data_IF_740833497670
#
_entry.id   IF_740833497670
#
_cell.length_a   1.000
_cell.length_b   1.000
_cell.length_c   1.000
_cell.angle_alpha   90.00
_cell.angle_beta   90.00
_cell.angle_gamma   90.00
#
_symmetry.space_group_name_H-M   'P 1'
#
loop_
_entity.id
_entity.type
_entity.pdbx_description
1 polymer ?
#
# COMPACT_ATOMS: atom_id res chain seq x y z
N UNK A 1 -27.33 -54.08 -34.86
CA UNK A 1 -26.02 -52.91 -35.33
C UNK A 1 -26.66 -51.46 -34.29
N UNK A 2 -26.47 -50.91 -34.00
CA UNK A 2 -26.17 -49.42 -33.38
C UNK A 2 -25.75 -49.49 -31.96
N UNK A 3 -24.62 -49.03 -31.98
CA UNK A 3 -23.86 -48.61 -30.84
C UNK A 3 -23.94 -47.28 -30.86
N UNK A 4 -23.59 -46.37 -29.45
CA UNK A 4 -23.15 -45.22 -29.36
C UNK A 4 -23.50 -43.82 -29.18
N UNK A 5 -23.97 -43.41 -28.26
CA UNK A 5 -24.20 -42.29 -28.34
C UNK A 5 -24.27 -41.65 -26.64
N UNK A 6 -23.38 -41.96 -25.66
CA UNK A 6 -23.63 -41.61 -24.39
C UNK A 6 -21.87 -40.92 -23.70
N UNK A 7 -21.47 -39.61 -24.34
CA UNK A 7 -20.20 -39.41 -22.93
C UNK A 7 -19.49 -38.23 -23.70
N UNK A 8 -20.17 -36.68 -23.52
CA UNK A 8 -19.69 -35.40 -24.14
C UNK A 8 -20.45 -34.35 -22.86
N UNK A 9 -20.21 -34.73 -21.60
CA UNK A 9 -20.74 -33.17 -20.70
C UNK A 9 -19.92 -33.08 -19.02
N UNK A 10 -18.61 -34.17 -19.46
CA UNK A 10 -17.54 -33.72 -17.96
C UNK A 10 -16.62 -33.37 -18.27
N UNK A 11 -16.43 -33.34 -19.39
CA UNK A 11 -14.90 -31.91 -18.90
C UNK A 11 -14.55 -30.93 -18.82
N UNK A 12 -15.07 -29.80 -19.29
CA UNK A 12 -15.02 -28.54 -19.12
C UNK A 12 -15.18 -27.75 -17.62
N UNK A 13 -15.73 -28.55 -16.86
CA UNK A 13 -15.68 -27.90 -15.49
C UNK A 13 -14.27 -28.35 -14.70
N UNK A 14 -13.98 -29.38 -14.80
CA UNK A 14 -12.78 -29.82 -14.33
C UNK A 14 -11.35 -29.46 -14.80
N UNK A 15 -11.46 -28.60 -16.07
CA UNK A 15 -10.48 -27.99 -16.42
C UNK A 15 -10.70 -26.41 -16.14
N UNK A 16 -11.39 -25.94 -15.94
CA UNK A 16 -12.11 -24.48 -15.82
C UNK A 16 -11.81 -24.47 -13.82
N UNK A 17 -11.96 -25.52 -12.84
CA UNK A 17 -12.06 -25.56 -11.51
C UNK A 17 -10.19 -25.68 -11.27
N UNK A 18 -9.25 -26.47 -12.16
CA UNK A 18 -8.12 -26.91 -12.26
C UNK A 18 -7.22 -25.16 -12.38
N UNK A 19 -8.20 -24.34 -13.30
CA UNK A 19 -7.01 -23.61 -13.66
C UNK A 19 -7.72 -22.80 -12.82
N UNK A 20 -8.61 -21.93 -12.09
CA UNK A 20 -9.13 -21.40 -10.60
C UNK A 20 -8.21 -21.78 -9.64
N UNK A 21 -7.54 -23.04 -9.14
CA UNK A 21 -7.15 -23.54 -8.19
C UNK A 21 -5.48 -22.60 -8.39
N UNK A 22 -5.66 -23.16 -10.41
CA UNK A 22 -3.89 -22.45 -9.81
C UNK A 22 -3.50 -20.45 -10.02
N UNK A 23 -4.95 -20.29 -10.73
CA UNK A 23 -4.38 -18.68 -10.53
C UNK A 23 -4.63 -18.60 -9.50
N UNK A 24 -5.21 -19.08 -7.73
CA UNK A 24 -5.31 -18.79 -6.52
C UNK A 24 -4.19 -18.99 -5.86
N UNK A 25 -3.23 -19.98 -6.02
CA UNK A 25 -1.72 -20.87 -5.44
C UNK A 25 -1.27 -19.46 -6.36
N UNK A 26 -0.95 -18.79 -7.38
CA UNK A 26 -0.16 -17.98 -7.75
C UNK A 26 -0.13 -16.23 -7.28
N UNK A 27 -1.53 -16.14 -7.27
CA UNK A 27 -1.50 -15.26 -5.99
C UNK A 27 -1.20 -15.44 -4.83
N UNK A 28 -1.50 -16.39 -3.90
CA UNK A 28 -0.93 -16.53 -2.53
C UNK A 28 0.56 -16.22 -3.03
N UNK A 29 1.38 -17.13 -3.62
CA UNK A 29 2.87 -17.42 -3.64
C UNK A 29 3.35 -15.62 -4.03
N UNK A 30 2.16 -14.83 -4.59
CA UNK A 30 3.01 -13.39 -4.77
C UNK A 30 2.74 -12.47 -3.72
N UNK A 31 1.57 -13.17 -3.08
CA UNK A 31 0.93 -12.43 -1.77
C UNK A 31 2.14 -12.80 -0.31
N UNK A 32 2.57 -13.66 -0.58
CA UNK A 32 3.57 -14.02 0.48
C UNK A 32 4.84 -13.64 0.19
N UNK A 33 5.33 -13.56 -1.07
CA UNK A 33 6.47 -12.43 -1.53
C UNK A 33 6.55 -11.51 -0.79
N UNK A 34 5.32 -10.57 -1.03
CA UNK A 34 4.89 -9.37 -0.82
C UNK A 34 5.07 -9.12 1.10
N UNK A 35 4.52 -10.18 1.76
CA UNK A 35 4.66 -9.85 2.83
C UNK A 35 6.03 -9.74 3.23
N UNK A 36 6.79 -10.41 2.35
CA UNK A 36 8.32 -11.07 2.65
C UNK A 36 9.42 -9.33 2.77
N UNK A 37 9.86 -8.85 3.94
CA UNK A 37 10.77 -7.84 4.24
C UNK A 37 12.10 -7.96 3.48
N UNK A 38 12.73 -8.58 3.35
CA UNK A 38 13.52 -9.03 2.74
C UNK A 38 14.27 -9.31 1.10
N UNK A 39 13.05 -9.20 0.66
CA UNK A 39 12.75 -9.35 -0.85
C UNK A 39 13.43 -8.30 -1.73
N UNK A 40 13.68 -7.53 -1.22
CA UNK A 40 14.30 -6.29 -2.16
C UNK A 40 15.38 -6.15 -1.37
N UNK A 41 16.60 -6.20 -0.62
CA UNK A 41 17.28 -5.95 0.38
C UNK A 41 18.10 -4.64 -0.09
N UNK A 42 18.19 -4.18 -0.73
CA UNK A 42 18.30 -2.86 -1.52
C UNK A 42 17.90 -1.90 -1.36
N UNK A 43 16.40 -2.25 -1.57
CA UNK A 43 15.34 -0.96 -2.16
C UNK A 43 14.55 -0.81 -0.51
N UNK A 44 13.90 0.67 -0.42
CA UNK A 44 12.99 1.14 0.57
C UNK A 44 11.95 0.33 0.02
N UNK A 45 11.12 -0.11 1.50
CA UNK A 45 9.90 -0.86 1.35
C UNK A 45 8.95 -0.32 2.04
N UNK A 46 7.90 -0.14 1.48
CA UNK A 46 6.56 0.27 1.72
C UNK A 46 5.18 0.05 2.20
N UNK A 47 4.86 -0.01 3.60
CA UNK A 47 4.11 -0.97 3.83
C UNK A 47 2.52 -0.44 3.44
N UNK A 48 1.93 -1.16 2.71
CA UNK A 48 0.57 -0.78 2.01
C UNK A 48 -0.86 -1.66 2.63
N UNK A 49 -1.85 -1.14 2.54
CA UNK A 49 -2.66 -2.48 3.03
C UNK A 49 -4.24 -1.85 2.66
N UNK A 50 -4.72 -2.62 1.98
CA UNK A 50 -6.16 -3.32 1.70
C UNK A 50 -6.99 -3.67 2.40
N UNK A 51 -8.04 -2.26 2.45
CA UNK A 51 -9.06 -2.27 3.05
C UNK A 51 -10.17 -2.74 2.80
N UNK A 52 -11.18 -4.15 3.99
CA UNK A 52 -11.96 -4.61 3.59
C UNK A 52 -13.11 -4.18 2.36
N UNK A 53 -13.55 -4.32 1.17
CA UNK A 53 -14.52 -3.65 0.65
C UNK A 53 -14.06 -2.78 -0.38
N UNK A 54 -13.00 -2.54 -0.40
CA UNK A 54 -11.73 -1.16 -1.07
C UNK A 54 -10.98 -2.51 -2.33
N UNK A 55 -11.19 -2.18 -3.52
CA UNK A 55 -9.90 -2.82 -4.37
C UNK A 55 -8.74 -1.93 -4.09
N UNK A 56 -8.47 -0.90 -3.79
CA UNK A 56 -7.73 0.09 -3.29
C UNK A 56 -6.94 0.07 -2.69
N UNK A 57 -5.13 -0.63 -2.71
CA UNK A 57 -4.37 -0.43 -1.81
C UNK A 57 -4.31 1.06 -1.31
N UNK A 58 -3.81 1.30 0.43
CA UNK A 58 -3.54 2.58 0.72
C UNK A 58 -2.64 2.87 1.47
N UNK A 59 -2.12 3.88 2.34
CA UNK A 59 -1.23 3.79 3.48
C UNK A 59 -2.54 3.41 4.62
N UNK A 60 -2.07 2.77 6.01
CA UNK A 60 -2.92 2.88 7.07
C UNK A 60 -3.24 4.35 7.42
N UNK A 61 -4.49 4.45 7.42
CA UNK A 61 -4.89 5.38 8.05
C UNK A 61 -6.39 5.48 8.86
N UNK A 62 -6.63 6.43 9.48
CA UNK A 62 -7.98 6.32 10.84
C UNK A 62 -8.45 7.80 10.56
N UNK A 63 -9.69 8.28 11.15
CA UNK A 63 -9.44 8.97 11.42
C UNK A 63 -9.55 10.26 12.80
N UNK A 64 -9.16 10.99 12.99
CA UNK A 64 -8.34 11.40 14.12
C UNK A 64 -9.47 11.76 15.47
N UNK A 65 -9.24 11.54 16.35
CA UNK A 65 -10.46 11.46 17.51
C UNK A 65 -10.00 13.14 18.21
N UNK A 66 -11.75 13.15 18.66
CA UNK A 66 -10.65 14.77 19.15
C UNK A 66 -10.64 14.39 21.08
N UNK A 67 -9.63 15.41 21.16
CA UNK A 67 -8.86 15.21 22.10
C UNK A 67 -7.63 14.29 22.38
N UNK A 68 -7.43 13.60 21.18
CA UNK A 68 -6.24 12.82 20.81
C UNK A 68 -5.04 13.76 20.19
N UNK A 69 -3.46 13.55 20.70
CA UNK A 69 -2.87 13.98 19.83
C UNK A 69 -3.02 13.11 18.23
N UNK A 70 -1.68 13.97 17.59
CA UNK A 70 -1.68 13.07 16.17
C UNK A 70 -0.61 11.70 16.59
N UNK A 71 -0.06 11.63 17.60
CA UNK A 71 1.09 10.68 18.06
C UNK A 71 0.27 9.45 18.56
N UNK A 72 -0.75 9.90 19.40
CA UNK A 72 -1.75 8.61 19.69
C UNK A 72 -2.70 8.54 19.01
N UNK A 73 -3.24 8.90 17.54
CA UNK A 73 -3.48 8.46 16.91
C UNK A 73 -2.92 7.55 15.75
N UNK A 74 -1.44 7.72 15.73
CA UNK A 74 -0.94 7.21 14.88
C UNK A 74 -0.27 5.43 15.87
N UNK A 75 -0.12 5.72 16.79
CA UNK A 75 0.20 4.52 17.99
C UNK A 75 -1.35 3.49 17.52
N UNK A 76 -2.66 4.15 17.96
CA UNK A 76 -3.68 3.09 17.67
C UNK A 76 -3.91 2.76 16.18
N UNK A 77 -3.91 3.76 15.42
CA UNK A 77 -3.70 3.16 14.07
C UNK A 77 -2.82 1.80 14.00
N UNK A 78 -1.62 1.56 14.43
CA UNK A 78 -0.30 0.80 14.42
C UNK A 78 -1.18 -1.05 14.92
N UNK A 79 -1.73 -0.47 16.34
CA UNK A 79 -2.12 -1.46 17.32
C UNK A 79 -3.65 -2.07 17.23
N UNK A 80 -4.23 -1.26 16.10
CA UNK A 80 -5.63 -1.43 15.99
C UNK A 80 -5.48 -2.08 14.49
N UNK A 81 -4.62 -2.24 13.65
CA UNK A 81 -4.60 -2.43 12.05
C UNK A 81 -3.55 -3.23 11.97
N UNK A 82 -2.44 -3.09 12.50
CA UNK A 82 -1.22 -3.70 12.37
C UNK A 82 -0.76 -4.69 13.24
N UNK A 83 -1.86 -4.47 13.96
CA UNK A 83 -1.57 -5.96 15.33
C UNK A 83 -0.79 -5.15 16.83
N UNK A 84 -1.70 -5.63 17.74
CA UNK A 84 -1.51 -5.41 19.20
C UNK A 84 -0.05 -4.65 19.95
N UNK A 85 1.29 -5.75 19.19
CA UNK A 85 2.54 -5.52 19.59
C UNK A 85 3.11 -4.39 18.17
N UNK A 86 2.98 -4.25 17.07
CA UNK A 86 3.61 -3.65 16.25
C UNK A 86 3.83 -1.96 16.83
N UNK A 87 4.82 -1.86 16.79
CA UNK A 87 5.66 -0.50 17.21
C UNK A 87 6.62 -0.01 16.56
N UNK A 88 6.09 0.63 15.39
CA UNK A 88 7.16 1.29 14.55
C UNK A 88 7.84 2.75 15.25
N UNK A 89 9.06 3.10 14.79
CA UNK A 89 9.44 4.57 15.13
C UNK A 89 9.36 5.66 14.64
N UNK A 90 8.73 6.65 14.81
CA UNK A 90 7.69 7.63 14.53
C UNK A 90 8.79 8.94 14.22
N UNK A 91 9.13 9.46 12.74
CA UNK A 91 10.04 10.58 12.02
C UNK A 91 9.30 11.84 12.76
N UNK A 92 9.88 12.47 13.84
CA UNK A 92 9.30 13.74 14.17
C UNK A 92 7.93 13.81 14.34
N UNK A 93 7.32 15.31 14.97
CA UNK A 93 5.82 15.05 15.12
C UNK A 93 5.11 16.07 14.30
N UNK A 94 5.63 16.62 13.28
CA UNK A 94 4.89 16.97 11.95
C UNK A 94 4.79 16.43 10.76
N UNK A 95 3.02 16.48 10.74
CA UNK A 95 3.22 16.33 9.13
C UNK A 95 4.37 16.32 8.15
N UNK A 96 4.32 15.13 7.57
CA UNK A 96 5.37 15.36 6.24
C UNK A 96 4.91 15.99 4.97
N UNK A 97 3.43 15.67 4.71
CA UNK A 97 2.32 16.29 3.66
C UNK A 97 0.75 15.87 4.64
N UNK A 98 -0.02 17.12 3.55
CA UNK A 98 -1.88 16.32 3.48
C UNK A 98 -2.24 16.53 2.56
N UNK A 99 -3.08 15.73 2.15
CA UNK A 99 -4.44 15.68 0.97
C UNK A 99 -5.29 16.26 1.57
N UNK A 100 -5.51 17.21 0.73
CA UNK A 100 -7.54 18.05 0.59
C UNK A 100 -8.48 16.91 0.08
N UNK A 101 -8.99 16.46 0.46
CA UNK A 101 -10.38 15.88 -0.29
C UNK A 101 -11.67 16.50 0.04
N UNK A 102 -12.49 17.25 -1.05
CA UNK A 102 -13.58 18.27 -1.42
C UNK A 102 -14.76 17.21 -1.69
N UNK A 103 -15.68 17.36 -0.48
CA UNK A 103 -17.15 16.84 -1.40
C UNK A 103 -17.47 18.12 -1.84
N UNK A 104 -18.37 17.67 -2.52
CA UNK A 104 -19.60 18.63 -3.40
C UNK A 104 -20.53 19.12 -2.60
N UNK A 105 -20.66 19.84 -2.12
CA UNK A 105 -22.13 20.45 -1.33
C UNK A 105 -23.15 20.45 -2.20
N UNK A 106 -23.95 19.52 -1.44
CA UNK A 106 -25.47 20.16 -1.92
C UNK A 106 -26.51 20.99 -1.19
N UNK A 107 -26.80 22.01 -1.97
CA UNK A 107 -27.68 22.93 -1.30
C UNK A 107 -28.59 22.62 0.54
N UNK A 108 -28.85 20.77 -0.09
CA UNK A 108 -29.75 20.73 1.30
C UNK A 108 -28.92 20.16 2.78
N UNK A 109 -27.61 20.65 2.55
CA UNK A 109 -26.54 20.00 3.75
C UNK A 109 -26.23 20.88 4.59
N UNK A 110 -27.02 21.96 5.36
CA UNK A 110 -26.49 22.90 5.87
C UNK A 110 -26.01 22.05 7.33
N UNK A 111 -24.99 22.65 7.44
CA UNK A 111 -24.47 21.66 8.70
C UNK A 111 -23.23 20.43 8.53
N UNK A 112 -23.31 19.90 7.29
CA UNK A 112 -22.64 19.20 6.66
C UNK A 112 -20.88 18.91 6.76
N UNK A 113 -20.19 18.30 7.29
CA UNK A 113 -18.88 18.65 7.26
C UNK A 113 -18.39 18.50 5.54
N UNK A 114 -17.72 19.58 5.17
CA UNK A 114 -17.37 20.20 4.19
C UNK A 114 -16.10 19.33 3.72
N UNK A 115 -16.02 18.02 3.58
CA UNK A 115 -15.16 17.36 3.16
C UNK A 115 -13.95 16.73 4.54
N UNK A 116 -12.55 16.31 3.68
CA UNK A 116 -12.03 15.45 4.46
C UNK A 116 -10.32 16.20 4.72
N UNK A 117 -9.54 15.79 5.59
CA UNK A 117 -8.29 16.11 4.92
C UNK A 117 -7.30 14.75 5.73
N UNK A 118 -6.52 14.29 5.01
CA UNK A 118 -5.57 13.17 5.51
C UNK A 118 -3.91 13.59 5.54
N UNK A 119 -3.38 13.35 6.77
CA UNK A 119 -2.23 14.04 7.01
C UNK A 119 -1.46 12.79 7.16
N UNK A 120 -0.20 12.74 6.28
CA UNK A 120 0.60 11.70 6.01
C UNK A 120 1.95 11.85 7.22
N UNK A 121 2.10 10.60 8.63
CA UNK A 121 3.59 10.80 8.60
C UNK A 121 4.18 9.49 8.11
N UNK A 122 5.57 9.92 8.99
CA UNK A 122 6.52 8.55 8.64
C UNK A 122 6.94 8.09 9.84
N UNK A 123 7.20 6.68 9.06
CA UNK A 123 7.64 5.82 10.48
C UNK A 123 8.30 4.74 10.25
N UNK A 124 9.65 4.39 11.01
CA UNK A 124 10.28 3.81 10.53
C UNK A 124 10.02 2.45 10.68
N UNK A 125 10.02 1.32 10.58
CA UNK A 125 9.80 -0.76 10.48
C UNK A 125 10.63 -0.68 11.73
N UNK A 126 11.09 -1.17 12.73
CA UNK A 126 11.87 -1.79 13.40
C UNK A 126 12.28 -3.12 13.56
N UNK A 127 13.37 -3.92 12.39
CA UNK A 127 13.47 -5.44 12.25
C UNK A 127 13.21 -5.91 14.06
N UNK A 128 13.85 -5.28 14.70
CA UNK A 128 13.24 -6.60 16.12
C UNK A 128 12.28 -6.58 17.35
N UNK A 129 10.90 -5.81 15.91
CA UNK A 129 9.68 -5.62 16.52
C UNK A 129 8.80 -7.04 16.39
N UNK A 130 7.87 -7.03 16.89
CA UNK A 130 6.88 -7.84 16.45
C UNK A 130 6.23 -7.60 14.61
N UNK A 131 5.40 -9.07 13.89
CA UNK A 131 5.78 -8.37 12.90
C UNK A 131 4.31 -7.73 12.32
N UNK A 132 4.24 -7.29 11.61
CA UNK A 132 2.92 -6.97 11.23
C UNK A 132 1.68 -8.32 11.03
N UNK A 133 0.64 -8.51 11.94
CA UNK A 133 -0.43 -9.33 12.35
C UNK A 133 -1.69 -8.49 11.83
N UNK A 134 -2.69 -9.18 11.24
CA UNK A 134 -4.10 -8.51 11.25
C UNK A 134 -4.84 -9.97 11.67
N UNK A 135 -6.11 -8.90 12.08
CA UNK A 135 -7.15 -9.74 13.31
C UNK A 135 -7.76 -9.78 11.93
N UNK A 136 -8.66 -11.67 12.48
CA UNK A 136 -9.17 -12.48 10.81
C UNK A 136 -10.78 -11.39 10.73
N UNK A 137 -10.97 -10.69 11.66
CA UNK A 137 -12.50 -9.57 11.68
C UNK A 137 -11.98 -8.38 11.78
N UNK A 138 -10.43 -8.23 11.19
CA UNK A 138 -10.44 -6.49 11.28
C UNK A 138 -10.73 -5.61 10.07
N UNK A 139 -10.71 -4.65 9.67
CA UNK A 139 -10.67 -3.65 8.42
C UNK A 139 -10.07 -4.09 7.50
N UNK A 140 -8.71 -4.56 7.88
CA UNK A 140 -7.94 -4.51 6.72
C UNK A 140 -7.99 -6.21 6.23
N UNK A 141 -7.97 -6.10 4.91
CA UNK A 141 -7.65 -7.56 4.40
C UNK A 141 -6.56 -8.09 3.92
N UNK A 142 -5.95 -7.13 3.76
CA UNK A 142 -4.79 -7.76 3.37
C UNK A 142 -3.66 -6.47 3.58
N UNK A 143 -2.16 -7.08 3.87
CA UNK A 143 -0.55 -5.85 3.50
C UNK A 143 -0.13 -6.50 2.55
N UNK A 144 1.07 -5.31 2.38
CA UNK A 144 1.94 -5.45 1.48
C UNK A 144 3.10 -4.53 1.56
N UNK A 145 4.26 -5.23 1.73
CA UNK A 145 5.46 -4.45 1.15
C UNK A 145 5.95 -4.06 0.14
N UNK A 146 5.67 -2.86 -0.57
CA UNK A 146 6.44 -2.53 -1.93
C UNK A 146 7.41 -1.66 -2.17
N UNK A 147 8.02 -2.09 -3.19
CA UNK A 147 9.03 -0.50 -3.39
C UNK A 147 8.62 0.57 -4.09
N UNK A 148 9.10 1.62 -4.22
CA UNK A 148 8.70 3.01 -4.88
C UNK A 148 7.92 2.35 -5.92
N UNK A 149 8.80 1.72 -6.79
CA UNK A 149 8.24 1.46 -8.00
C UNK A 149 7.28 0.74 -8.63
N UNK A 150 7.15 0.38 -7.34
CA UNK A 150 5.75 -0.84 -7.41
C UNK A 150 4.67 0.18 -6.58
N UNK A 151 4.68 0.92 -5.79
CA UNK A 151 3.59 1.44 -4.97
C UNK A 151 3.13 2.28 -5.71
N UNK A 152 3.57 3.19 -7.48
CA UNK A 152 2.32 3.65 -8.24
C UNK A 152 1.70 2.80 -8.81
N UNK A 153 1.68 1.40 -9.06
CA UNK A 153 1.03 0.73 -9.30
C UNK A 153 -0.18 0.18 -8.56
N UNK A 154 0.16 0.01 -7.38
CA UNK A 154 -1.07 -0.16 -5.93
C UNK A 154 -1.69 0.43 -5.91
N UNK A 155 -1.56 1.80 -5.17
CA UNK A 155 -1.88 2.56 -4.97
C UNK A 155 -2.44 3.39 -5.87
N UNK A 156 -2.56 3.26 -7.00
CA UNK A 156 -3.58 4.05 -8.63
C UNK A 156 -2.45 5.62 -8.82
N UNK A 157 -2.43 5.82 -9.56
CA UNK A 157 -2.24 7.38 -10.62
C UNK A 157 -2.42 8.57 -9.24
N UNK A 158 -3.44 8.49 -9.11
CA UNK A 158 -4.33 9.73 -7.96
C UNK A 158 -3.51 9.77 -6.78
N UNK A 159 -3.31 8.69 -6.60
CA UNK A 159 -2.83 8.89 -4.87
C UNK A 159 -1.31 9.03 -4.80
N UNK A 160 -0.53 8.30 -6.06
CA UNK A 160 0.68 8.28 -6.20
C UNK A 160 1.14 9.69 -6.78
N UNK A 161 0.43 10.78 -7.31
CA UNK A 161 0.68 12.20 -7.24
C UNK A 161 0.56 12.56 -6.11
N UNK A 162 0.23 12.52 -5.56
CA UNK A 162 0.20 12.95 -3.77
C UNK A 162 1.85 12.56 -2.82
N UNK A 163 1.86 11.37 -3.00
CA UNK A 163 2.77 10.03 -2.37
C UNK A 163 4.31 10.62 -2.63
N UNK A 164 4.13 10.47 -4.10
CA UNK A 164 5.53 10.43 -4.76
C UNK A 164 6.59 11.78 -3.94
N UNK A 165 6.16 12.90 -3.76
CA UNK A 165 6.35 13.97 -3.60
C UNK A 165 6.94 14.02 -1.81
N UNK A 166 6.70 13.39 -1.19
CA UNK A 166 6.73 13.08 0.10
C UNK A 166 7.96 12.18 0.68
N UNK A 167 7.88 10.86 -0.56
CA UNK A 167 8.57 9.51 -0.33
C UNK A 167 9.77 9.88 -0.32
N UNK A 168 10.99 9.90 0.54
CA UNK A 168 11.98 10.16 0.17
C UNK A 168 12.76 9.22 -1.19
N UNK A 169 13.56 9.86 -1.54
CA UNK A 169 14.24 9.29 -2.86
C UNK A 169 15.09 8.38 -2.45
N UNK A 170 15.11 6.86 -2.93
CA UNK A 170 16.21 5.96 -2.75
C UNK A 170 17.68 6.03 -2.60
N UNK A 171 17.85 6.78 -1.23
CA UNK A 171 18.64 7.32 -1.70
C UNK A 171 19.56 6.67 -0.10
N UNK A 172 20.07 5.10 -0.45
CA UNK A 172 20.85 4.76 0.51
C UNK A 172 22.24 5.32 0.28
N UNK A 173 23.02 5.62 1.49
CA UNK A 173 24.47 5.67 1.22
C UNK A 173 24.91 4.38 0.49
N UNK A 174 25.70 5.21 -0.87
CA UNK A 174 26.21 4.22 -1.88
C UNK A 174 25.68 4.17 -2.92
N UNK A 175 24.82 5.29 -3.31
CA UNK A 175 23.97 5.23 -4.61
C UNK A 175 24.20 6.37 -5.35
N UNK A 176 25.55 6.84 -5.23
CA UNK A 176 25.87 8.18 -6.02
C UNK A 176 25.42 7.99 -7.42
N UNK A 177 25.10 8.73 -8.23
CA UNK A 177 24.65 9.26 -9.50
C UNK A 177 25.56 8.85 -9.89
N UNK A 178 26.06 7.58 -11.02
CA UNK A 178 26.80 8.24 -12.19
C UNK A 178 25.59 8.68 -13.32
N UNK A 179 25.44 9.87 -13.19
CA UNK A 179 25.22 10.77 -14.27
C UNK A 179 26.28 11.44 -15.09
N UNK A 180 26.58 10.50 -15.88
CA UNK A 180 27.52 11.58 -16.91
C UNK A 180 26.90 12.16 -17.75
N UNK A 181 28.30 13.29 -17.70
CA UNK A 181 28.21 14.72 -18.03
C UNK A 181 27.36 14.79 -19.43
N UNK A 182 26.75 15.91 -19.68
CA UNK A 182 26.66 16.44 -20.79
C UNK A 182 27.51 17.41 -20.74
N UNK A 183 28.58 17.58 -21.90
CA UNK A 183 29.40 18.26 -22.30
C UNK A 183 28.93 19.59 -22.51
N UNK A 184 29.73 20.88 -22.06
CA UNK A 184 28.81 22.35 -22.24
C UNK A 184 30.95 22.30 -23.15
N UNK A 185 30.26 22.45 -24.77
CA UNK A 185 31.59 22.75 -25.87
C UNK A 185 30.74 24.13 -26.24
N UNK A 186 31.68 25.08 -26.57
CA UNK A 186 31.49 26.43 -27.12
C UNK A 186 30.95 27.47 -26.47
N UNK A 187 31.47 28.45 -26.34
CA UNK A 187 32.24 28.77 -27.43
C UNK A 187 33.85 30.19 -26.78
N UNK A 188 34.49 30.52 -27.57
CA UNK A 188 35.18 31.45 -27.30
C UNK A 188 34.94 31.87 -28.43
N UNK A 189 35.41 33.67 -28.17
CA UNK A 189 35.69 34.93 -29.39
C UNK A 189 35.41 36.18 -28.81
#
# INVERSE_FOLDING_TARGET
>A
GLSGLEGQLGGGRKKKKKQEDLREMDKQRVLNELHNMDRRGTEMLWLVVKYRGSSIWTFPFSSHLHGMTARETLQRICTAQLGEGYAPFFVGTCPMHYRKFTSVRNPEDDGAVVGSKVFYYRAIHLPSGPPVTLSPDGIIEDFAWVSRSELAEYVGQSAWYHYRRCLPLDLLPGQESVVLGESAKGEES
#
